data_IF_579491397201
#
_entry.id   IF_579491397201
#
_cell.length_a   1.000
_cell.length_b   1.000
_cell.length_c   1.000
_cell.angle_alpha   90.00
_cell.angle_beta   90.00
_cell.angle_gamma   90.00
#
_symmetry.space_group_name_H-M   'P 1'
#
loop_
_entity.id
_entity.type
_entity.pdbx_description
1 polymer ?
#
# COMPACT_ATOMS: atom_id res chain seq x y z
N UNK A 1 0.04 29.32 -4.61
CA UNK A 1 -1.04 28.51 -5.58
C UNK A 1 -2.50 28.39 -5.24
N UNK A 2 -3.12 28.67 -5.76
CA UNK A 2 -4.97 28.58 -6.14
C UNK A 2 -5.43 27.50 -6.75
N UNK A 3 -6.27 26.90 -6.08
CA UNK A 3 -6.97 25.72 -7.04
C UNK A 3 -8.21 26.12 -6.88
N UNK A 4 -9.43 25.87 -7.81
CA UNK A 4 -10.90 25.61 -7.66
C UNK A 4 -11.23 23.89 -7.44
N UNK A 5 -12.07 24.85 -6.20
CA UNK A 5 -12.79 23.85 -5.41
C UNK A 5 -13.94 24.11 -5.22
N UNK A 6 -15.08 24.02 -6.47
CA UNK A 6 -16.78 23.96 -6.25
C UNK A 6 -16.89 22.68 -5.11
N UNK A 7 -18.58 23.25 -5.26
CA UNK A 7 -18.54 22.58 -3.85
C UNK A 7 -19.02 21.12 -3.81
N UNK A 8 -19.37 20.52 -4.78
CA UNK A 8 -18.78 18.61 -5.36
C UNK A 8 -17.55 18.40 -5.20
N UNK A 9 -16.26 18.99 -4.98
CA UNK A 9 -14.79 18.49 -5.16
C UNK A 9 -14.09 19.57 -3.55
N UNK A 10 -13.65 18.66 -3.23
CA UNK A 10 -12.49 18.08 -1.75
C UNK A 10 -11.07 18.36 -3.04
N UNK A 11 -9.83 19.40 -2.85
CA UNK A 11 -9.12 19.72 -3.60
C UNK A 11 -7.72 18.93 -2.10
N UNK A 12 -7.70 17.74 -2.74
CA UNK A 12 -6.53 16.55 -2.55
C UNK A 12 -5.48 16.61 -2.88
N UNK A 13 -4.21 16.64 -2.13
CA UNK A 13 -2.75 16.80 -3.02
C UNK A 13 -2.11 15.41 -1.86
N UNK A 14 -1.84 14.58 -2.81
CA UNK A 14 -0.73 13.06 -2.45
C UNK A 14 0.57 14.17 -2.68
N UNK A 15 1.42 14.26 -1.26
CA UNK A 15 3.00 14.51 -1.46
C UNK A 15 3.69 13.58 -2.20
N UNK A 16 4.49 13.85 -2.60
CA UNK A 16 5.84 13.24 -3.43
C UNK A 16 6.26 12.19 -2.44
N UNK A 17 6.91 10.93 -3.35
CA UNK A 17 7.63 9.81 -2.40
C UNK A 17 6.55 9.35 -1.31
N UNK A 18 5.55 9.28 -1.69
CA UNK A 18 4.75 8.64 -0.25
C UNK A 18 3.71 7.50 -1.24
N UNK A 19 3.06 6.49 -0.59
CA UNK A 19 2.35 5.38 -1.26
C UNK A 19 1.05 5.30 -0.16
N UNK A 20 0.13 5.74 -0.89
CA UNK A 20 -1.24 5.21 -0.17
C UNK A 20 -2.08 3.61 -0.46
N UNK A 21 -2.12 3.31 0.45
CA UNK A 21 -3.07 2.34 0.28
C UNK A 21 -4.11 2.18 0.31
N UNK A 22 -5.12 1.58 -0.93
CA UNK A 22 -6.75 1.52 -0.26
C UNK A 22 -7.05 0.06 -0.45
N UNK A 23 -8.39 -0.03 -0.16
CA UNK A 23 -9.09 -1.42 -0.64
C UNK A 23 -10.58 -1.32 -1.14
N UNK A 24 -11.31 -1.70 -1.29
CA UNK A 24 -12.77 -1.88 -2.23
C UNK A 24 -13.37 -0.91 -1.10
N UNK A 25 -14.72 0.09 -2.18
CA UNK A 25 -15.44 0.62 -0.63
C UNK A 25 -16.72 -0.57 -0.24
N UNK A 26 -16.85 0.22 1.12
CA UNK A 26 -17.72 -0.85 1.58
C UNK A 26 -18.45 0.15 2.72
N UNK A 27 -19.74 -0.39 2.99
CA UNK A 27 -20.57 0.45 4.04
C UNK A 27 -19.77 0.98 5.47
N UNK A 28 -19.52 -0.46 5.78
CA UNK A 28 -18.89 -0.66 6.93
C UNK A 28 -17.81 -1.56 7.35
N UNK A 29 -16.94 -1.55 8.27
CA UNK A 29 -14.91 -1.60 8.06
C UNK A 29 -15.46 -2.99 7.81
N UNK A 30 -16.06 -4.04 9.02
CA UNK A 30 -16.29 -5.56 9.22
C UNK A 30 -16.69 -6.02 8.00
N UNK A 31 -17.11 -5.33 6.61
CA UNK A 31 -17.56 -6.03 5.39
C UNK A 31 -16.99 -5.62 4.54
N UNK A 32 -15.84 -5.01 5.22
CA UNK A 32 -14.27 -4.88 3.86
C UNK A 32 -13.93 -5.87 3.18
N UNK A 33 -13.95 -5.92 2.47
CA UNK A 33 -12.72 -6.79 1.43
C UNK A 33 -11.53 -6.65 1.38
N UNK A 34 -10.56 -7.19 2.81
CA UNK A 34 -9.50 -7.11 2.81
C UNK A 34 -8.33 -7.95 1.56
N UNK A 35 -9.34 -8.51 0.65
CA UNK A 35 -8.39 -9.29 -0.47
C UNK A 35 -7.95 -8.48 -1.46
N UNK A 36 -8.06 -7.59 -1.92
CA UNK A 36 -7.96 -6.95 -3.12
C UNK A 36 -7.49 -5.04 -2.27
N UNK A 37 -5.98 -5.46 -2.52
CA UNK A 37 -5.11 -3.98 -1.67
C UNK A 37 -4.90 -3.34 -2.71
N UNK A 38 -5.14 -1.88 -3.07
CA UNK A 38 -4.27 -1.20 -3.90
C UNK A 38 -3.43 -0.17 -3.65
N UNK A 39 -2.05 -0.25 -4.29
CA UNK A 39 -1.12 0.88 -3.70
C UNK A 39 -1.08 2.10 -4.70
N UNK A 40 -1.15 3.00 -4.64
CA UNK A 40 -0.93 4.75 -5.33
C UNK A 40 0.49 5.20 -4.91
N UNK A 41 1.16 5.16 -5.66
CA UNK A 41 2.37 5.98 -5.41
C UNK A 41 3.03 6.97 -6.44
N UNK A 42 2.91 8.29 -6.14
CA UNK A 42 4.19 8.96 -6.81
C UNK A 42 5.53 8.98 -6.34
N UNK A 43 6.97 8.42 -6.90
CA UNK A 43 7.69 7.93 -6.35
C UNK A 43 8.77 8.57 -7.24
N UNK A 44 9.46 9.28 -6.87
CA UNK A 44 10.88 10.28 -8.22
C UNK A 44 11.91 9.42 -7.43
N UNK A 45 11.78 9.32 -5.70
CA UNK A 45 13.42 8.33 -5.73
C UNK A 45 12.93 7.53 -4.86
N UNK A 46 11.90 7.34 -3.34
CA UNK A 46 11.84 6.31 -2.73
C UNK A 46 10.37 6.62 -1.78
N UNK A 47 9.60 5.43 -1.67
CA UNK A 47 8.30 5.46 -0.68
C UNK A 47 8.33 4.71 0.12
N UNK A 48 7.74 4.50 1.56
CA UNK A 48 7.78 3.61 2.28
C UNK A 48 6.40 3.64 2.82
N UNK A 49 5.95 2.50 2.99
CA UNK A 49 4.49 2.56 4.08
C UNK A 49 4.45 1.37 4.83
N UNK A 50 4.32 1.34 6.20
CA UNK A 50 4.10 0.06 7.29
C UNK A 50 2.68 -0.29 6.67
N UNK A 51 2.28 -1.37 6.19
CA UNK A 51 0.75 -1.94 6.18
C UNK A 51 0.43 -2.74 7.40
N UNK A 52 -0.06 -2.28 8.24
CA UNK A 52 -0.63 -2.56 9.75
C UNK A 52 -2.14 -3.46 9.45
N UNK A 53 -2.07 -4.81 10.20
CA UNK A 53 -3.27 -5.24 10.09
C UNK A 53 -3.72 -5.99 11.62
N UNK A 54 -4.50 -6.62 12.37
CA UNK A 54 -5.22 -6.84 13.50
C UNK A 54 -6.38 -7.78 13.11
N UNK A 55 -7.31 -8.35 13.91
CA UNK A 55 -8.27 -8.55 13.99
C UNK A 55 -9.73 -7.06 14.27
N UNK A 56 -9.08 -6.08 14.61
CA UNK A 56 -10.25 -5.13 14.68
C UNK A 56 -11.24 -4.70 15.98
N UNK A 57 -10.83 -6.24 16.81
CA UNK A 57 -11.77 -6.00 17.41
C UNK A 57 -11.43 -6.02 18.79
N UNK A 58 -10.28 -6.27 19.21
CA UNK A 58 -9.62 -7.48 20.47
C UNK A 58 -8.57 -6.54 20.79
N UNK A 59 -7.84 -6.79 21.96
CA UNK A 59 -6.70 -6.44 22.09
C UNK A 59 -5.27 -7.22 22.22
N UNK A 60 -5.89 -8.39 21.14
CA UNK A 60 -4.75 -9.42 21.16
C UNK A 60 -3.22 -8.74 20.66
N UNK A 61 -3.39 -7.63 19.90
CA UNK A 61 -2.17 -6.44 19.02
C UNK A 61 -1.21 -6.68 20.12
N UNK A 62 -1.72 -6.16 21.20
CA UNK A 62 -0.85 -6.08 22.53
C UNK A 62 -0.21 -7.08 22.91
N UNK A 63 -0.48 -8.28 22.99
CA UNK A 63 0.02 -9.59 22.46
C UNK A 63 1.37 -10.30 21.50
N UNK A 64 1.20 -9.44 20.42
CA UNK A 64 1.66 -9.67 19.18
C UNK A 64 1.03 -10.03 18.21
N UNK A 65 -0.49 -10.18 18.09
CA UNK A 65 -1.14 -11.22 17.47
C UNK A 65 -1.85 -9.28 16.42
N UNK A 66 -0.92 -8.96 15.74
CA UNK A 66 -1.00 -8.21 14.64
C UNK A 66 0.23 -8.40 13.57
N UNK A 67 0.21 -7.68 12.27
CA UNK A 67 0.54 -8.07 11.14
C UNK A 67 1.16 -6.47 10.89
N UNK A 68 2.52 -6.65 10.83
CA UNK A 68 3.02 -5.42 9.73
C UNK A 68 3.96 -5.97 8.89
N UNK A 69 3.99 -5.25 7.67
CA UNK A 69 4.60 -5.51 6.36
C UNK A 69 4.99 -3.93 5.88
N UNK A 70 6.78 -4.18 5.45
CA UNK A 70 7.00 -3.23 5.08
C UNK A 70 6.93 -2.82 3.57
N UNK A 71 6.29 -1.77 3.11
CA UNK A 71 6.28 -2.00 2.10
C UNK A 71 7.56 -0.61 1.48
N UNK A 72 7.81 -0.90 0.95
CA UNK A 72 9.26 -0.05 0.01
C UNK A 72 9.24 0.08 -1.56
N UNK A 73 8.99 1.25 -2.13
CA UNK A 73 9.20 1.74 -3.87
C UNK A 73 10.12 2.43 -3.70
N UNK A 74 11.17 2.15 -4.84
CA UNK A 74 12.27 2.65 -5.19
C UNK A 74 12.12 2.98 -6.66
N UNK A 75 12.46 4.14 -7.08
CA UNK A 75 12.87 4.79 -8.34
C UNK A 75 14.51 4.46 -8.80
N UNK A 76 14.80 3.33 -9.58
CA UNK A 76 15.89 3.03 -9.82
C UNK A 76 16.00 3.43 -11.23
N UNK A 77 17.61 3.41 -12.07
CA UNK A 77 17.87 3.57 -13.42
C UNK A 77 17.14 2.45 -14.18
N UNK A 78 17.07 1.41 -13.55
CA UNK A 78 16.22 0.55 -14.68
C UNK A 78 15.05 -0.01 -14.07
N UNK A 79 14.41 1.28 -13.87
CA UNK A 79 12.68 0.89 -13.32
C UNK A 79 12.22 1.22 -11.73
N UNK A 80 11.16 0.87 -11.33
CA UNK A 80 10.83 0.76 -10.45
C UNK A 80 11.02 -0.61 -9.74
N UNK A 81 11.64 -0.74 -8.49
CA UNK A 81 11.74 -1.91 -7.26
C UNK A 81 10.43 -1.79 -6.30
N UNK A 82 10.03 -2.78 -6.47
CA UNK A 82 9.31 -2.97 -5.26
C UNK A 82 9.39 -3.72 -4.02
N UNK A 83 9.78 -3.83 -2.89
CA UNK A 83 10.22 -4.81 -1.85
C UNK A 83 9.00 -4.49 -1.00
N UNK A 84 8.26 -5.84 -0.41
CA UNK A 84 7.57 -5.93 0.58
C UNK A 84 8.03 -6.94 1.78
N UNK A 85 8.37 -5.98 2.67
CA UNK A 85 9.40 -6.94 3.52
C UNK A 85 8.70 -7.99 4.00
N UNK A 86 9.32 -9.24 5.21
CA UNK A 86 8.52 -10.08 6.10
C UNK A 86 7.85 -9.64 6.57
N UNK A 87 6.71 -9.78 7.65
CA UNK A 87 5.67 -9.80 8.43
C UNK A 87 6.49 -9.84 9.50
N UNK A 88 5.59 -9.24 10.34
CA UNK A 88 6.50 -8.66 11.73
C UNK A 88 5.26 -9.04 12.61
N UNK A 89 4.54 -9.70 13.28
CA UNK A 89 3.74 -10.38 14.19
C UNK A 89 2.85 -11.58 13.91
N UNK A 90 2.39 -12.30 14.88
CA UNK A 90 1.67 -13.56 14.32
C UNK A 90 0.26 -13.50 13.72
N UNK A 91 -0.31 -12.10 13.23
CA UNK A 91 -2.01 -12.25 12.98
C UNK A 91 -1.86 -12.81 11.55
N UNK A 92 -2.68 -13.79 11.01
CA UNK A 92 -2.78 -14.33 9.71
C UNK A 92 -3.68 -13.27 8.81
N UNK A 93 -3.27 -12.80 8.03
CA UNK A 93 -3.63 -12.30 7.04
C UNK A 93 -4.44 -13.26 5.59
N UNK A 94 -5.59 -12.98 5.06
CA UNK A 94 -6.05 -13.97 4.36
C UNK A 94 -5.43 -13.65 2.87
N UNK A 95 -5.74 -14.65 2.24
CA UNK A 95 -4.93 -14.62 0.80
C UNK A 95 -5.16 -13.43 0.10
N UNK A 96 -4.50 -12.74 -0.68
CA UNK A 96 -4.76 -11.76 -0.84
C UNK A 96 -3.81 -11.12 -2.38
N UNK A 97 -4.14 -10.59 -3.09
CA UNK A 97 -3.57 -9.30 -4.14
C UNK A 97 -3.59 -8.11 -3.87
N UNK A 98 -1.65 -7.33 -3.99
CA UNK A 98 -1.60 -6.30 -3.66
C UNK A 98 -1.17 -5.58 -5.25
N UNK A 99 -2.10 -4.95 -5.74
CA UNK A 99 -1.74 -3.95 -6.84
C UNK A 99 -1.06 -2.76 -6.11
N UNK A 100 -0.28 -2.54 -7.59
CA UNK A 100 1.05 -1.80 -7.45
C UNK A 100 0.22 -0.60 -8.37
N UNK A 101 0.20 0.90 -8.49
CA UNK A 101 0.26 1.72 -9.27
C UNK A 101 1.09 2.96 -9.18
N UNK A 102 2.60 3.14 -9.63
CA UNK A 102 3.37 3.93 -9.62
C UNK A 102 3.83 4.70 -10.67
N UNK A 103 3.54 5.86 -10.31
CA UNK A 103 4.77 7.31 -10.98
C UNK A 103 5.66 7.44 -10.58
N UNK A 104 6.27 7.50 -11.65
CA UNK A 104 7.89 8.07 -11.32
C UNK A 104 8.10 9.50 -11.81
N UNK A 105 7.33 10.59 -12.59
CA UNK A 105 7.28 11.65 -12.95
C UNK A 105 7.50 11.25 -14.52
N UNK A 106 7.93 9.72 -15.04
CA UNK A 106 8.59 9.73 -16.34
C UNK A 106 7.63 8.84 -16.93
N UNK A 107 6.59 7.84 -15.90
CA UNK A 107 5.95 7.09 -16.19
C UNK A 107 4.75 6.44 -15.50
N UNK A 108 4.17 5.31 -16.05
CA UNK A 108 3.24 4.44 -15.15
C UNK A 108 3.92 3.23 -15.29
N UNK A 109 4.37 2.51 -14.28
CA UNK A 109 4.32 1.53 -13.56
C UNK A 109 3.42 0.32 -12.78
N UNK A 110 2.80 -0.89 -13.52
CA UNK A 110 2.16 -1.29 -12.64
C UNK A 110 2.67 -2.82 -12.49
N UNK A 111 2.50 -3.25 -11.28
CA UNK A 111 2.47 -4.71 -10.57
C UNK A 111 1.16 -5.43 -9.90
N UNK A 112 1.63 -6.84 -9.96
CA UNK A 112 0.51 -7.63 -9.22
C UNK A 112 1.26 -8.16 -7.67
N UNK A 113 1.29 -8.49 -6.84
CA UNK A 113 2.10 -9.32 -6.02
C UNK A 113 1.51 -10.51 -5.34
N UNK A 114 0.87 -11.31 -5.26
CA UNK A 114 0.64 -11.94 -4.20
C UNK A 114 1.41 -12.29 -2.97
N UNK A 115 0.55 -11.77 -1.79
CA UNK A 115 0.80 -11.54 -0.66
C UNK A 115 1.06 -12.72 0.05
N UNK A 116 2.58 -12.40 0.84
CA UNK A 116 3.11 -13.72 2.02
C UNK A 116 3.46 -13.11 2.95
N UNK A 117 3.78 -13.65 4.63
CA UNK A 117 4.35 -13.32 5.17
C UNK A 117 6.08 -13.61 5.14
N UNK A 118 6.46 -14.15 4.05
CA UNK A 118 7.93 -14.24 3.58
C UNK A 118 7.96 -12.64 2.83
N UNK A 119 7.49 -12.10 2.00
CA UNK A 119 7.67 -10.80 1.86
C UNK A 119 8.50 -11.03 0.52
N UNK A 120 8.72 -10.42 -0.60
CA UNK A 120 9.19 -10.43 -1.99
C UNK A 120 9.74 -9.15 -2.06
N UNK A 121 10.86 -9.40 -3.31
CA UNK A 121 11.24 -8.10 -4.38
C UNK A 121 10.83 -8.60 -5.88
N UNK A 122 10.33 -7.03 -6.61
CA UNK A 122 10.24 -7.25 -8.04
C UNK A 122 10.95 -6.30 -8.43
N UNK A 123 11.57 -5.89 -9.58
CA UNK A 123 11.97 -4.99 -10.91
C UNK A 123 10.83 -5.11 -11.78
N UNK A 124 9.94 -3.50 -11.85
CA UNK A 124 9.00 -3.55 -12.79
C UNK A 124 9.74 -2.34 -13.96
N UNK A 125 9.86 -2.60 -14.99
CA UNK A 125 11.13 -1.99 -15.90
C UNK A 125 10.04 -0.93 -16.61
#
# INVERSE_FOLDING_TARGET
MWVSAPLDTIPHFQRRDTLLVTTASTQYAESGSWGDLHITGFVEERAEFDLYEDDGFTYAYETGEYSIKKLVVTNTHDGIRIEVRPQKGTFICKERMLSFKIYNGSGLHEAKISDSPAGCEILVE
#
